data_IF_551792964733
#
_entry.id   IF_551792964733
#
_cell.length_a   1.000
_cell.length_b   1.000
_cell.length_c   1.000
_cell.angle_alpha   90.00
_cell.angle_beta   90.00
_cell.angle_gamma   90.00
#
_symmetry.space_group_name_H-M   'P 1'
#
loop_
_entity.id
_entity.type
_entity.pdbx_description
1 polymer ?
#
# COMPACT_ATOMS: atom_id res chain seq x y z
N UNK A 1 -20.68 39.55 -32.68
CA UNK A 1 -20.49 38.97 -33.30
C UNK A 1 -18.93 38.09 -33.55
N UNK A 2 -18.06 39.17 -32.97
CA UNK A 2 -16.96 38.04 -33.72
C UNK A 2 -16.38 37.73 -31.74
N UNK A 3 -16.30 37.81 -31.05
CA UNK A 3 -16.30 37.94 -29.10
C UNK A 3 -17.25 36.38 -29.20
N UNK A 4 -18.74 36.82 -29.78
CA UNK A 4 -19.28 35.73 -29.48
C UNK A 4 -18.82 34.01 -29.95
N UNK A 5 -18.42 34.40 -31.30
CA UNK A 5 -17.89 32.98 -32.09
C UNK A 5 -16.49 32.58 -31.60
N UNK A 6 -15.66 33.60 -31.09
CA UNK A 6 -14.71 33.13 -30.55
C UNK A 6 -14.78 32.57 -29.21
N UNK A 7 -15.87 32.77 -28.36
CA UNK A 7 -16.56 32.19 -27.08
C UNK A 7 -16.56 30.73 -27.31
N UNK A 8 -17.71 30.95 -28.45
CA UNK A 8 -18.36 29.77 -28.39
C UNK A 8 -16.67 28.20 -29.35
N UNK A 9 -15.75 28.88 -29.93
CA UNK A 9 -15.01 28.03 -30.50
C UNK A 9 -13.55 27.48 -29.67
N UNK A 10 -13.31 28.74 -28.67
CA UNK A 10 -13.57 27.83 -27.05
C UNK A 10 -13.55 26.88 -26.60
N UNK A 11 -14.66 26.82 -25.96
CA UNK A 11 -15.70 25.98 -25.74
C UNK A 11 -15.53 24.56 -26.30
N UNK A 12 -15.90 24.49 -27.21
CA UNK A 12 -15.85 23.31 -28.35
C UNK A 12 -14.80 22.49 -28.24
N UNK A 13 -13.46 23.82 -28.21
CA UNK A 13 -11.96 23.12 -28.05
C UNK A 13 -11.71 22.69 -26.83
N UNK A 14 -12.21 23.44 -25.67
CA UNK A 14 -12.10 22.52 -24.39
C UNK A 14 -12.81 21.37 -24.16
N UNK A 15 -14.12 21.35 -24.58
CA UNK A 15 -14.87 20.02 -24.75
C UNK A 15 -14.22 18.76 -25.33
N UNK A 16 -13.38 18.94 -26.77
CA UNK A 16 -12.78 17.88 -27.02
C UNK A 16 -11.58 17.99 -25.98
N UNK A 17 -10.77 18.72 -25.56
CA UNK A 17 -9.65 18.26 -24.98
C UNK A 17 -10.03 17.80 -23.23
N UNK A 18 -11.15 17.87 -22.88
CA UNK A 18 -11.43 17.10 -21.59
C UNK A 18 -11.27 15.80 -21.80
N UNK A 19 -11.69 14.84 -22.59
CA UNK A 19 -11.16 13.30 -22.82
C UNK A 19 -9.55 13.22 -22.55
N UNK A 20 -8.74 13.66 -23.29
CA UNK A 20 -7.46 14.13 -23.23
C UNK A 20 -6.61 14.30 -21.50
N UNK A 21 -7.46 15.20 -20.96
CA UNK A 21 -7.51 15.42 -19.68
C UNK A 21 -7.97 14.07 -18.41
N UNK A 22 -8.60 13.06 -18.74
CA UNK A 22 -9.07 12.14 -18.01
C UNK A 22 -7.34 11.56 -17.60
N UNK A 23 -7.10 11.89 -16.61
CA UNK A 23 -6.07 10.87 -15.75
C UNK A 23 -6.10 9.54 -16.45
N UNK A 24 -5.12 9.17 -16.89
CA UNK A 24 -4.82 8.06 -17.34
C UNK A 24 -5.23 7.15 -15.97
N UNK A 25 -6.40 6.49 -16.64
CA UNK A 25 -6.85 5.65 -15.37
C UNK A 25 -6.22 4.72 -14.92
N UNK A 26 -5.43 4.77 -13.94
CA UNK A 26 -4.14 4.12 -13.24
C UNK A 26 -4.39 2.72 -12.89
N UNK A 27 -5.73 2.66 -12.34
CA UNK A 27 -6.23 1.47 -12.35
C UNK A 27 -6.50 0.42 -13.63
N UNK A 28 -6.59 0.77 -15.03
CA UNK A 28 -6.12 0.26 -15.70
C UNK A 28 -4.88 0.38 -16.78
N UNK A 29 -5.36 -0.84 -17.93
CA UNK A 29 -4.07 -0.96 -18.76
C UNK A 29 -4.32 -1.81 -19.84
N UNK A 30 -4.69 -0.89 -20.93
CA UNK A 30 -5.44 -1.22 -22.36
C UNK A 30 -7.13 -1.30 -22.12
N UNK A 31 -7.44 -2.66 -21.66
CA UNK A 31 -8.81 -4.04 -21.58
C UNK A 31 -8.73 -4.87 -20.34
N UNK A 32 -7.44 -4.40 -19.50
CA UNK A 32 -7.14 -4.98 -18.33
C UNK A 32 -7.69 -3.67 -16.56
N UNK A 33 -8.36 -4.57 -15.85
CA UNK A 33 -8.63 -3.72 -14.53
C UNK A 33 -8.09 -4.33 -13.53
N UNK A 34 -7.11 -3.58 -12.76
CA UNK A 34 -6.84 -4.31 -11.17
C UNK A 34 -8.49 -4.46 -10.59
N UNK A 35 -8.39 -5.39 -9.83
CA UNK A 35 -9.56 -6.07 -9.33
C UNK A 35 -10.36 -7.42 -10.44
N UNK A 36 -9.51 -6.73 -11.65
CA UNK A 36 -10.82 -8.27 -13.07
C UNK A 36 -10.58 -9.56 -12.49
N UNK A 37 -11.65 -9.97 -12.44
CA UNK A 37 -11.67 -11.35 -12.41
C UNK A 37 -10.87 -12.35 -13.35
N UNK A 38 -10.17 -13.50 -12.89
CA UNK A 38 -9.39 -14.31 -13.64
C UNK A 38 -10.14 -14.94 -14.78
N UNK A 39 -11.41 -15.23 -14.40
CA UNK A 39 -12.36 -15.18 -15.42
C UNK A 39 -12.20 -14.82 -16.84
N UNK A 40 -12.55 -13.44 -16.83
CA UNK A 40 -12.79 -12.01 -17.34
C UNK A 40 -11.30 -12.17 -18.22
N UNK A 41 -9.90 -12.04 -17.19
CA UNK A 41 -8.58 -12.05 -17.82
C UNK A 41 -8.54 -13.68 -18.94
N UNK A 42 -8.72 -14.40 -18.28
CA UNK A 42 -8.38 -15.83 -19.23
C UNK A 42 -9.60 -15.44 -20.79
N UNK A 43 -10.86 -15.27 -20.82
CA UNK A 43 -11.50 -15.20 -21.79
C UNK A 43 -11.28 -14.22 -22.99
N UNK A 44 -10.75 -13.00 -22.17
CA UNK A 44 -9.85 -11.65 -22.66
C UNK A 44 -7.94 -12.14 -23.94
N UNK A 45 -7.30 -13.42 -22.80
CA UNK A 45 -6.29 -13.60 -23.37
C UNK A 45 -6.41 -15.32 -24.24
N UNK A 46 -7.51 -15.84 -24.36
CA UNK A 46 -8.03 -16.80 -24.72
C UNK A 46 -7.21 -18.19 -24.27
N UNK A 47 -6.63 -17.96 -22.87
CA UNK A 47 -6.06 -18.73 -22.21
C UNK A 47 -6.75 -20.08 -21.16
N UNK A 48 -6.00 -20.85 -20.50
CA UNK A 48 -7.31 -21.77 -20.11
C UNK A 48 -6.69 -22.03 -18.94
N UNK A 49 -7.67 -22.57 -17.75
CA UNK A 49 -7.30 -22.43 -16.52
C UNK A 49 -6.04 -23.15 -16.23
N UNK A 50 -5.79 -24.34 -16.61
CA UNK A 50 -4.85 -25.09 -16.85
C UNK A 50 -3.04 -24.30 -16.82
N UNK A 51 -3.12 -23.05 -17.68
CA UNK A 51 -2.17 -22.52 -17.67
C UNK A 51 -1.73 -21.14 -16.85
N UNK A 52 -3.10 -21.28 -15.34
CA UNK A 52 -3.09 -20.52 -14.26
C UNK A 52 -1.98 -20.81 -13.45
N UNK A 53 -0.31 -20.43 -13.47
CA UNK A 53 0.11 -20.54 -11.44
C UNK A 53 -0.30 -19.78 -10.43
N UNK A 54 -1.12 -21.13 -9.74
CA UNK A 54 -1.43 -20.12 -8.16
C UNK A 54 -0.34 -19.67 -7.53
N UNK A 55 0.30 -18.63 -8.03
CA UNK A 55 1.13 -18.01 -6.54
C UNK A 55 0.66 -18.22 -5.84
N UNK A 56 -0.23 -17.76 -4.79
CA UNK A 56 -0.71 -17.74 -3.61
C UNK A 56 -2.29 -17.94 -3.69
N UNK A 57 -2.68 -19.07 -2.38
CA UNK A 57 -4.20 -19.22 -2.54
C UNK A 57 -4.73 -18.49 -1.15
N UNK A 58 -6.20 -18.13 -1.20
CA UNK A 58 -6.74 -17.81 0.26
C UNK A 58 -7.12 -19.32 0.63
N UNK A 59 -7.59 -19.06 2.35
CA UNK A 59 -7.32 -18.11 3.11
C UNK A 59 -6.07 -17.86 3.36
N UNK A 60 -5.29 -16.63 3.46
CA UNK A 60 -3.76 -16.33 3.98
C UNK A 60 -4.26 -16.30 5.38
N UNK A 61 -2.97 -16.75 6.05
CA UNK A 61 -3.15 -16.57 7.53
C UNK A 61 -2.40 -15.81 7.86
N UNK A 62 -2.89 -14.48 8.81
CA UNK A 62 -2.68 -13.48 9.20
C UNK A 62 -2.28 -13.55 10.57
N UNK A 63 -1.70 -13.45 11.32
CA UNK A 63 -1.17 -13.76 12.64
C UNK A 63 -0.90 -12.41 13.39
N UNK A 64 -0.88 -11.76 14.39
CA UNK A 64 -0.17 -11.11 15.01
C UNK A 64 0.09 -11.77 16.81
N UNK A 65 1.62 -11.49 16.90
CA UNK A 65 1.82 -11.09 18.61
C UNK A 65 2.07 -9.50 19.36
N UNK A 66 1.34 -9.31 19.98
CA UNK A 66 1.90 -7.61 20.67
C UNK A 66 2.67 -8.70 22.01
N UNK A 67 3.64 -8.03 21.77
CA UNK A 67 5.15 -8.19 23.18
C UNK A 67 5.03 -6.83 23.47
N UNK A 68 5.23 -7.06 25.16
CA UNK A 68 5.51 -6.03 25.55
C UNK A 68 6.46 -6.51 26.97
N UNK A 69 7.77 -5.75 27.16
CA UNK A 69 8.64 -5.64 27.94
C UNK A 69 8.79 -5.49 29.28
N UNK A 70 8.93 -6.88 30.24
CA UNK A 70 8.74 -6.99 31.53
C UNK A 70 9.05 -5.83 32.60
N UNK A 71 8.39 -5.03 32.95
CA UNK A 71 8.98 -4.08 34.21
C UNK A 71 9.46 -4.60 35.28
N UNK A 72 11.08 -5.10 35.33
CA UNK A 72 10.95 -5.84 36.66
C UNK A 72 11.94 -4.79 37.35
N UNK A 73 12.04 -4.72 38.94
CA UNK A 73 13.05 -4.13 39.13
C UNK A 73 14.51 -4.48 39.42
N UNK A 74 15.32 -3.90 38.89
CA UNK A 74 17.30 -4.59 38.92
C UNK A 74 16.57 -4.88 37.72
N UNK A 75 16.31 -5.52 36.92
CA UNK A 75 16.77 -5.88 35.21
C UNK A 75 16.07 -4.50 34.25
N UNK A 76 17.38 -3.88 34.04
CA UNK A 76 16.75 -2.49 32.83
C UNK A 76 17.34 -3.43 31.96
N UNK A 77 16.41 -3.96 31.27
CA UNK A 77 16.90 -4.33 30.22
C UNK A 77 17.15 -3.34 29.09
N UNK A 78 18.42 -3.02 28.61
CA UNK A 78 18.93 -2.13 28.36
C UNK A 78 18.34 -1.47 27.22
N UNK A 79 17.20 -1.74 26.75
CA UNK A 79 16.48 -0.98 25.61
C UNK A 79 15.12 -0.05 27.02
N UNK A 80 15.48 0.46 27.71
CA UNK A 80 14.55 1.14 28.62
C UNK A 80 13.60 2.14 27.84
N UNK A 81 13.58 2.35 26.64
CA UNK A 81 12.71 3.34 25.38
C UNK A 81 11.55 2.20 24.44
N UNK A 82 11.83 1.09 24.41
CA UNK A 82 10.34 0.47 24.20
C UNK A 82 9.59 0.23 24.93
N UNK A 83 8.53 0.63 24.42
CA UNK A 83 7.06 0.45 25.18
C UNK A 83 6.28 -0.91 24.79
N UNK A 84 6.46 -1.20 23.02
CA UNK A 84 5.55 -2.45 22.66
C UNK A 84 6.34 -3.19 21.46
N UNK A 85 6.84 -4.23 21.35
CA UNK A 85 6.56 -4.72 20.01
C UNK A 85 5.25 -5.74 19.35
N UNK A 86 5.24 -5.12 18.36
CA UNK A 86 4.44 -5.80 17.45
C UNK A 86 4.56 -6.95 16.31
N UNK A 87 4.97 -8.20 16.32
CA UNK A 87 5.25 -8.82 15.71
C UNK A 87 3.88 -9.40 14.60
N UNK A 88 4.04 -9.10 13.43
CA UNK A 88 2.97 -9.54 11.99
C UNK A 88 3.28 -10.78 11.31
N UNK A 89 3.05 -11.74 11.15
CA UNK A 89 3.27 -13.34 10.07
C UNK A 89 2.39 -13.28 9.01
N UNK A 90 3.00 -13.94 8.49
CA UNK A 90 2.30 -14.07 7.04
C UNK A 90 2.14 -15.42 6.72
N UNK A 91 1.61 -16.33 6.27
CA UNK A 91 1.61 -18.30 6.76
C UNK A 91 2.62 -18.05 7.99
N UNK A 92 2.84 -18.14 9.36
CA UNK A 92 3.24 -18.18 10.13
C UNK A 92 4.76 -17.90 9.95
N UNK A 93 5.34 -16.94 8.91
CA UNK A 93 6.56 -16.62 9.24
C UNK A 93 6.30 -14.97 9.04
N UNK A 94 7.51 -14.64 10.42
CA UNK A 94 7.55 -12.94 10.11
C UNK A 94 7.79 -12.35 9.37
N UNK A 95 7.45 -11.26 9.23
CA UNK A 95 6.96 -10.45 7.70
C UNK A 95 7.36 -9.14 8.38
N UNK A 96 6.90 -8.73 9.42
CA UNK A 96 6.80 -6.92 10.07
C UNK A 96 7.23 -7.10 10.95
N UNK A 97 8.34 -6.14 11.59
CA UNK A 97 8.30 -6.14 13.46
C UNK A 97 8.27 -4.41 13.19
N UNK A 98 6.66 -4.17 14.32
CA UNK A 98 6.71 -2.92 14.74
C UNK A 98 7.18 -2.45 15.93
N UNK A 99 7.81 -1.60 15.95
CA UNK A 99 8.50 -1.64 17.42
C UNK A 99 8.00 0.41 17.77
N UNK A 100 7.26 0.21 19.14
CA UNK A 100 6.89 1.76 19.61
C UNK A 100 7.79 1.88 20.90
N UNK A 101 8.07 2.90 20.74
CA UNK A 101 9.52 3.58 21.89
C UNK A 101 8.37 4.44 22.67
N UNK A 102 8.57 4.74 24.28
CA UNK A 102 7.95 5.53 25.05
C UNK A 102 8.58 6.88 24.50
N UNK A 103 7.69 7.84 24.46
CA UNK A 103 7.57 9.54 23.99
C UNK A 103 8.84 9.61 24.80
N UNK A 104 9.05 10.04 25.93
CA UNK A 104 10.17 10.46 26.81
C UNK A 104 11.64 10.33 26.10
N UNK A 105 11.43 9.04 25.84
CA UNK A 105 13.07 8.39 25.79
C UNK A 105 13.55 8.55 23.94
N UNK A 106 12.33 9.26 23.18
CA UNK A 106 12.69 8.81 21.93
C UNK A 106 12.77 11.17 21.88
N UNK A 107 12.77 12.09 23.09
CA UNK A 107 12.79 13.43 22.89
C UNK A 107 13.92 13.78 22.38
N UNK A 108 14.14 14.75 21.02
CA UNK A 108 15.09 15.23 20.27
C UNK A 108 16.12 14.74 19.36
N UNK A 109 15.07 13.24 19.36
CA UNK A 109 16.24 12.17 18.49
C UNK A 109 15.44 12.46 16.95
N UNK A 110 16.51 12.42 15.75
CA UNK A 110 15.49 12.38 14.55
C UNK A 110 15.73 10.92 14.09
N UNK A 111 15.04 10.86 12.41
CA UNK A 111 14.83 9.22 11.81
C UNK A 111 16.04 8.51 11.85
N UNK A 112 17.35 9.60 11.46
CA UNK A 112 18.34 9.22 11.48
C UNK A 112 19.13 8.94 12.82
N UNK A 113 18.69 9.24 13.32
CA UNK A 113 19.52 8.63 15.14
C UNK A 113 19.14 7.08 15.55
N UNK A 114 18.00 7.01 15.22
CA UNK A 114 16.58 5.79 15.12
C UNK A 114 17.24 4.74 14.13
N UNK A 115 17.86 4.82 12.99
CA UNK A 115 18.05 3.89 11.98
C UNK A 115 20.13 3.49 12.18
N UNK A 116 20.96 4.26 12.87
CA UNK A 116 22.26 3.83 12.88
C UNK A 116 22.66 2.44 13.30
N UNK A 117 23.01 1.90 12.71
CA UNK A 117 23.92 0.46 12.88
C UNK A 117 25.22 0.63 13.84
#
# INVERSE_FOLDING_TARGET
MKTTRSSILCLVVLLFAAPLLRAQDISKYRHFTLGMRLTKVLERTEQRVADVKVVHGRPALIQELTWWPPTLPGISYQSDTVEQILFSFYNSELYKISVTYDRTSTEGLTEEDMVKS
#
